data_IF_058746438141
#
_entry.id   IF_058746438141
#
_cell.length_a   1.000
_cell.length_b   1.000
_cell.length_c   1.000
_cell.angle_alpha   90.00
_cell.angle_beta   90.00
_cell.angle_gamma   90.00
#
_symmetry.space_group_name_H-M   'P 1'
#
loop_
_entity.id
_entity.type
_entity.pdbx_description
1 polymer ?
#
# COMPACT_ATOMS: atom_id res chain seq x y z
N UNK A 1 6.80 -6.09 -28.89
CA UNK A 1 6.65 -5.27 -28.34
C UNK A 1 4.96 -4.78 -29.20
N UNK A 2 3.98 -5.76 -28.74
CA UNK A 2 2.68 -5.42 -29.61
C UNK A 2 2.32 -4.35 -29.19
N UNK A 3 2.33 -2.79 -29.55
CA UNK A 3 1.38 -1.75 -29.41
C UNK A 3 0.06 -2.08 -29.95
N UNK A 4 -0.44 -2.42 -29.01
CA UNK A 4 -2.38 -2.25 -28.99
C UNK A 4 -2.94 -1.83 -30.05
N UNK A 5 -3.23 -2.44 -31.14
CA UNK A 5 -3.78 -1.55 -32.54
C UNK A 5 -4.74 -0.50 -31.80
N UNK A 6 -3.76 0.91 -31.94
CA UNK A 6 -5.01 2.36 -31.27
C UNK A 6 -5.39 2.13 -30.49
N UNK A 7 -5.07 1.39 -28.98
CA UNK A 7 -4.72 1.67 -27.77
C UNK A 7 -3.82 3.55 -27.34
N UNK A 8 -2.57 2.70 -28.15
CA UNK A 8 -1.62 4.13 -27.65
C UNK A 8 -1.72 5.29 -27.82
N UNK A 9 -2.22 5.43 -29.13
CA UNK A 9 -2.93 6.35 -30.12
C UNK A 9 -3.84 7.19 -29.43
N UNK A 10 -4.80 6.43 -29.58
CA UNK A 10 -6.06 6.98 -28.48
C UNK A 10 -5.42 7.81 -27.41
N UNK A 11 -4.75 6.64 -26.55
CA UNK A 11 -4.08 7.79 -25.11
C UNK A 11 -3.69 8.82 -25.30
N UNK A 12 -2.54 8.66 -26.42
CA UNK A 12 -1.93 10.21 -27.02
C UNK A 12 -2.35 11.49 -27.33
N UNK A 13 -3.55 11.23 -28.30
CA UNK A 13 -4.36 11.95 -28.43
C UNK A 13 -5.23 12.08 -27.31
N UNK A 14 -5.70 11.53 -26.15
CA UNK A 14 -6.15 11.94 -24.83
C UNK A 14 -5.22 13.25 -23.92
N UNK A 15 -4.21 12.41 -23.86
CA UNK A 15 -2.76 13.20 -22.88
C UNK A 15 -2.87 14.51 -23.84
N UNK A 16 -3.09 14.90 -25.36
CA UNK A 16 -2.65 16.51 -25.77
C UNK A 16 -3.90 16.61 -25.98
N UNK A 17 -5.18 16.56 -26.28
CA UNK A 17 -6.34 16.80 -25.74
C UNK A 17 -6.49 17.88 -24.17
N UNK A 18 -6.32 17.21 -23.31
CA UNK A 18 -6.28 17.53 -22.00
C UNK A 18 -4.97 18.36 -21.66
N UNK A 19 -4.21 18.38 -21.98
CA UNK A 19 -2.90 19.16 -22.17
C UNK A 19 -3.13 20.84 -23.05
N UNK A 20 -3.74 20.52 -24.10
CA UNK A 20 -4.50 21.71 -24.85
C UNK A 20 -5.43 22.46 -24.01
N UNK A 21 -6.47 21.27 -23.41
CA UNK A 21 -7.35 22.30 -22.28
C UNK A 21 -7.07 22.84 -20.85
N UNK A 22 -5.84 22.54 -20.59
CA UNK A 22 -5.27 23.10 -19.37
C UNK A 22 -3.96 24.62 -19.78
N UNK A 23 -3.94 24.35 -21.20
CA UNK A 23 -3.04 25.46 -21.76
C UNK A 23 -4.58 26.55 -21.86
N UNK A 24 -5.42 26.19 -22.82
CA UNK A 24 -6.61 27.00 -23.11
C UNK A 24 -7.48 27.77 -21.77
N UNK A 25 -7.44 26.88 -20.07
CA UNK A 25 -6.89 27.71 -18.71
C UNK A 25 -6.52 28.70 -18.59
N UNK A 26 -5.36 28.29 -18.75
CA UNK A 26 -3.97 29.50 -18.43
C UNK A 26 -4.31 30.72 -19.24
N UNK A 27 -4.61 30.37 -20.68
CA UNK A 27 -5.19 31.59 -21.27
C UNK A 27 -6.17 32.20 -20.90
N UNK A 28 -6.90 31.48 -20.67
CA UNK A 28 -8.90 32.23 -19.85
C UNK A 28 -8.47 32.89 -18.30
N UNK A 29 -7.80 31.94 -17.36
CA UNK A 29 -7.29 33.13 -16.22
C UNK A 29 -6.30 34.46 -16.67
N UNK A 30 -5.48 34.47 -17.73
CA UNK A 30 -5.07 35.63 -18.08
C UNK A 30 -5.58 36.43 -18.33
N UNK A 31 -6.74 35.86 -19.69
CA UNK A 31 -8.03 36.74 -20.24
C UNK A 31 -8.93 36.50 -20.45
N UNK A 32 -9.49 36.35 -19.59
CA UNK A 32 -11.05 36.20 -19.60
C UNK A 32 -11.98 35.95 -21.10
N UNK A 33 -12.26 35.43 -22.00
CA UNK A 33 -13.55 35.69 -22.58
C UNK A 33 -14.30 34.77 -23.27
N UNK A 34 -15.52 35.06 -23.69
CA UNK A 34 -16.82 34.23 -24.04
C UNK A 34 -15.99 33.07 -25.19
N UNK A 35 -15.24 33.53 -26.07
CA UNK A 35 -14.74 32.56 -27.03
C UNK A 35 -14.30 31.49 -27.08
N UNK A 36 -13.22 31.96 -25.27
CA UNK A 36 -12.37 30.81 -25.15
C UNK A 36 -13.65 29.96 -23.75
N UNK A 37 -14.20 30.97 -22.99
CA UNK A 37 -15.14 29.70 -22.05
C UNK A 37 -15.99 28.58 -23.03
N UNK A 38 -16.76 29.15 -24.12
CA UNK A 38 -17.48 28.09 -24.93
C UNK A 38 -16.78 27.11 -25.87
N UNK A 39 -14.99 27.26 -26.01
CA UNK A 39 -13.90 26.29 -27.04
C UNK A 39 -13.32 25.16 -25.94
N UNK A 40 -13.72 25.66 -24.22
CA UNK A 40 -13.26 24.86 -23.30
C UNK A 40 -14.64 23.58 -23.12
N UNK A 41 -15.83 24.15 -22.89
CA UNK A 41 -17.09 22.93 -22.88
C UNK A 41 -17.35 22.71 -24.08
N UNK A 42 -16.76 22.79 -25.49
CA UNK A 42 -17.58 22.32 -26.27
C UNK A 42 -16.72 20.80 -26.52
N UNK A 43 -15.24 20.76 -25.75
CA UNK A 43 -14.31 19.80 -25.79
C UNK A 43 -14.68 18.70 -24.72
N UNK A 44 -15.45 18.44 -23.53
CA UNK A 44 -16.04 17.79 -22.24
C UNK A 44 -15.97 16.51 -23.28
N UNK A 45 -17.31 16.47 -23.83
CA UNK A 45 -17.80 15.15 -24.59
C UNK A 45 -16.93 14.79 -25.26
N UNK A 46 -15.60 15.30 -25.89
CA UNK A 46 -14.83 14.42 -26.84
C UNK A 46 -13.82 13.79 -25.77
N UNK A 47 -13.41 14.10 -24.70
CA UNK A 47 -12.29 13.57 -23.80
C UNK A 47 -13.24 12.27 -23.32
N UNK A 48 -14.31 12.80 -22.59
CA UNK A 48 -15.28 11.43 -22.47
C UNK A 48 -15.34 10.69 -22.84
N UNK A 49 -15.50 10.50 -24.12
CA UNK A 49 -15.50 10.00 -25.51
C UNK A 49 -14.49 9.16 -25.86
N UNK A 50 -13.20 9.93 -25.61
CA UNK A 50 -11.72 9.31 -25.97
C UNK A 50 -11.86 8.26 -24.94
N UNK A 51 -11.87 8.60 -23.61
CA UNK A 51 -11.62 7.79 -22.46
C UNK A 51 -12.46 6.40 -22.69
N UNK A 52 -14.20 6.72 -22.41
CA UNK A 52 -14.35 5.92 -23.02
C UNK A 52 -14.13 4.62 -23.97
N UNK A 53 -14.04 5.27 -25.05
CA UNK A 53 -13.00 3.81 -25.88
C UNK A 53 -11.85 3.73 -25.70
N UNK A 54 -11.12 4.14 -24.78
CA UNK A 54 -9.96 3.63 -24.19
C UNK A 54 -10.20 2.60 -23.28
N UNK A 55 -11.03 2.79 -22.24
CA UNK A 55 -11.60 1.54 -21.42
C UNK A 55 -12.05 0.36 -22.21
N UNK A 56 -13.14 0.61 -23.67
CA UNK A 56 -13.58 -0.38 -23.88
C UNK A 56 -12.76 -1.16 -24.69
N UNK A 57 -12.09 -0.43 -24.97
CA UNK A 57 -10.28 -1.48 -26.04
C UNK A 57 -9.51 -2.01 -24.84
N UNK A 58 -9.23 -1.80 -23.78
CA UNK A 58 -8.69 -1.98 -22.63
C UNK A 58 -9.74 -3.69 -22.30
N UNK A 59 -10.95 -3.36 -21.85
CA UNK A 59 -11.33 -4.49 -21.58
C UNK A 59 -11.65 -5.85 -22.92
N UNK A 60 -11.95 -4.96 -23.79
CA UNK A 60 -12.07 -5.95 -25.28
C UNK A 60 -11.05 -6.97 -25.05
N UNK A 61 -9.68 -6.13 -25.10
CA UNK A 61 -7.95 -6.95 -25.52
C UNK A 61 -8.28 -8.00 -23.87
N UNK A 62 -8.35 -7.56 -22.67
CA UNK A 62 -7.85 -8.48 -21.93
C UNK A 62 -9.05 -9.93 -22.02
N UNK A 63 -10.29 -9.60 -22.04
CA UNK A 63 -11.17 -10.60 -22.91
C UNK A 63 -10.70 -11.58 -23.73
N UNK A 64 -10.39 -10.73 -24.86
CA UNK A 64 -10.48 -11.42 -25.77
C UNK A 64 -8.98 -12.89 -26.06
N UNK A 65 -8.00 -11.75 -25.59
CA UNK A 65 -6.64 -13.15 -25.56
C UNK A 65 -6.42 -13.75 -24.06
N UNK A 66 -6.84 -15.25 -24.73
CA UNK A 66 -6.29 -15.82 -23.27
C UNK A 66 -4.75 -16.19 -23.11
N UNK A 67 -3.83 -15.40 -23.87
CA UNK A 67 -2.43 -15.74 -23.39
C UNK A 67 -2.08 -14.79 -22.65
N UNK A 68 -2.98 -13.25 -22.76
CA UNK A 68 -1.75 -11.96 -22.37
C UNK A 68 -0.72 -12.26 -21.18
N UNK A 69 0.26 -12.09 -21.20
CA UNK A 69 0.97 -12.17 -19.92
C UNK A 69 0.94 -11.45 -18.77
N UNK A 70 1.02 -11.48 -17.73
CA UNK A 70 1.00 -10.87 -16.71
C UNK A 70 0.96 -9.12 -15.95
N UNK A 71 1.72 -8.98 -17.03
CA UNK A 71 2.83 -7.42 -17.15
C UNK A 71 1.77 -6.92 -18.73
N UNK A 72 1.32 -7.40 -19.37
CA UNK A 72 0.82 -6.73 -20.87
C UNK A 72 -0.71 -6.34 -19.65
N UNK A 73 -1.16 -7.44 -18.71
CA UNK A 73 -2.68 -6.71 -18.51
C UNK A 73 -2.19 -5.65 -17.22
N UNK A 74 -1.18 -5.53 -16.73
CA UNK A 74 -0.91 -4.50 -15.20
C UNK A 74 -0.72 -3.22 -16.62
N UNK A 75 -0.09 -2.93 -17.57
CA UNK A 75 -0.19 -1.84 -18.91
C UNK A 75 -1.38 -1.55 -19.29
N UNK A 76 -2.37 -2.66 -19.18
CA UNK A 76 -3.78 -2.53 -19.73
C UNK A 76 -4.19 -1.47 -18.77
N UNK A 77 -4.20 -2.12 -17.17
CA UNK A 77 -5.25 -1.43 -16.09
C UNK A 77 -3.89 -0.09 -16.00
N UNK A 78 -2.73 -0.07 -16.14
CA UNK A 78 -2.40 1.12 -15.84
C UNK A 78 -2.89 2.84 -16.95
N UNK A 79 -2.92 2.10 -18.00
CA UNK A 79 -3.72 3.06 -19.53
C UNK A 79 -5.13 3.40 -18.81
N UNK A 80 -5.72 2.28 -18.41
CA UNK A 80 -7.25 2.75 -17.90
C UNK A 80 -7.08 3.88 -16.61
N UNK A 81 -6.29 3.03 -15.84
CA UNK A 81 -6.26 4.42 -14.84
C UNK A 81 -5.78 5.93 -14.86
N UNK A 82 -4.85 6.24 -15.90
CA UNK A 82 -4.10 6.91 -16.17
C UNK A 82 -5.08 7.51 -17.18
N UNK A 83 -6.32 7.16 -17.93
CA UNK A 83 -7.68 7.41 -18.75
C UNK A 83 -8.25 8.52 -18.24
N UNK A 84 -9.01 7.58 -17.12
CA UNK A 84 -9.28 8.54 -15.94
C UNK A 84 -9.08 9.25 -15.59
N UNK A 85 -7.90 9.69 -15.21
CA UNK A 85 -7.31 10.92 -14.60
C UNK A 85 -6.92 11.81 -15.58
N UNK A 86 -6.89 11.56 -16.68
CA UNK A 86 -6.72 12.49 -17.78
C UNK A 86 -8.19 13.40 -17.46
N UNK A 87 -9.07 12.18 -17.72
CA UNK A 87 -10.41 13.28 -17.83
C UNK A 87 -10.82 13.92 -16.66
N UNK A 88 -10.05 13.76 -15.27
CA UNK A 88 -10.69 13.96 -13.80
C UNK A 88 -9.81 16.08 -14.33
N UNK A 89 -8.19 15.85 -14.57
CA UNK A 89 -7.94 16.83 -14.98
C UNK A 89 -8.49 17.86 -16.27
N UNK A 90 -9.26 17.18 -16.82
CA UNK A 90 -10.30 18.05 -17.77
C UNK A 90 -11.47 18.77 -17.34
N UNK A 91 -11.68 18.07 -16.30
CA UNK A 91 -13.23 18.66 -15.14
C UNK A 91 -12.77 19.31 -14.43
N UNK A 92 -11.52 19.24 -13.87
CA UNK A 92 -10.27 20.59 -13.16
C UNK A 92 -10.46 21.63 -13.94
N UNK A 93 -10.26 21.44 -15.04
CA UNK A 93 -10.09 22.65 -15.72
C UNK A 93 -11.25 23.30 -16.07
N UNK A 94 -12.35 22.53 -16.45
CA UNK A 94 -13.53 23.24 -16.61
C UNK A 94 -13.96 23.82 -15.70
N UNK A 95 -14.05 23.11 -14.06
CA UNK A 95 -14.45 23.52 -12.82
C UNK A 95 -13.59 25.29 -12.45
N UNK A 96 -12.12 25.09 -12.63
CA UNK A 96 -11.95 26.74 -12.80
C UNK A 96 -12.23 27.75 -13.55
N UNK A 97 -12.88 27.42 -14.72
CA UNK A 97 -13.44 27.98 -15.56
C UNK A 97 -14.07 28.88 -15.48
N UNK A 98 -15.25 27.90 -14.67
CA UNK A 98 -16.39 28.02 -14.06
C UNK A 98 -16.40 28.45 -12.46
N UNK A 99 -15.33 28.79 -11.85
CA UNK A 99 -15.00 29.36 -10.28
C UNK A 99 -14.98 30.84 -10.87
N UNK A 100 -13.68 31.33 -12.04
CA UNK A 100 -13.42 32.30 -12.47
C UNK A 100 -14.18 33.05 -12.76
N UNK A 101 -15.81 32.73 -13.37
CA UNK A 101 -16.97 33.65 -13.64
C UNK A 101 -18.00 34.22 -12.21
N UNK A 102 -16.84 33.77 -11.11
CA UNK A 102 -17.68 34.47 -9.38
C UNK A 102 -16.78 36.05 -9.28
N UNK A 103 -15.79 35.96 -9.92
CA UNK A 103 -14.78 36.77 -9.74
C UNK A 103 -15.26 37.77 -9.86
N UNK A 104 -15.36 39.21 -8.82
CA UNK A 104 -15.74 40.89 -8.79
C UNK A 104 -14.85 41.72 -9.63
N UNK A 105 -13.99 41.03 -9.05
CA UNK A 105 -12.68 42.29 -9.19
C UNK A 105 -11.65 41.23 -9.97
N UNK A 106 -11.68 41.54 -10.96
CA UNK A 106 -10.85 40.67 -12.11
C UNK A 106 -9.28 41.08 -11.79
N UNK A 107 -8.83 42.28 -10.98
CA UNK A 107 -7.50 42.20 -10.92
C UNK A 107 -7.20 41.38 -9.67
N UNK A 108 -7.69 40.97 -9.69
CA UNK A 108 -7.44 39.72 -8.46
C UNK A 108 -6.40 38.70 -9.22
N UNK A 109 -7.25 38.42 -10.12
CA UNK A 109 -6.41 37.24 -10.95
C UNK A 109 -5.13 36.98 -11.64
N UNK A 110 -4.91 38.73 -11.86
CA UNK A 110 -3.87 39.14 -12.12
C UNK A 110 -2.53 39.05 -11.33
N UNK A 111 -2.99 39.44 -9.74
CA UNK A 111 -2.18 39.95 -8.27
C UNK A 111 -1.92 37.94 -7.88
N UNK A 112 -2.71 37.44 -7.90
CA UNK A 112 -2.64 35.95 -7.22
C UNK A 112 -1.44 34.84 -8.04
N UNK A 113 -1.88 35.18 -9.42
CA UNK A 113 -0.61 34.45 -10.67
C UNK A 113 -1.06 32.98 -10.51
N UNK A 114 -1.81 32.13 -11.40
CA UNK A 114 -1.83 31.20 -11.08
C UNK A 114 -0.51 30.29 -12.72
N UNK A 115 -0.06 30.62 -12.97
CA UNK A 115 1.19 30.18 -13.77
C UNK A 115 1.89 29.38 -13.43
N UNK A 116 2.52 29.48 -12.22
CA UNK A 116 3.27 28.38 -11.69
C UNK A 116 3.06 26.99 -11.71
N UNK A 117 1.76 26.61 -10.90
CA UNK A 117 0.77 25.69 -10.80
C UNK A 117 0.61 24.94 -11.96
N UNK A 118 -0.13 25.66 -12.93
CA UNK A 118 -0.05 25.50 -14.06
C UNK A 118 0.89 24.73 -14.95
N UNK A 119 1.71 25.57 -14.77
CA UNK A 119 3.39 24.88 -15.31
C UNK A 119 3.81 23.58 -14.98
N UNK A 120 3.87 23.27 -13.69
CA UNK A 120 3.63 21.97 -13.50
C UNK A 120 2.91 21.07 -13.54
N UNK A 121 1.74 21.25 -13.99
CA UNK A 121 0.51 20.50 -14.61
C UNK A 121 0.62 19.93 -16.06
N UNK A 122 1.72 20.96 -16.60
CA UNK A 122 1.70 21.06 -17.87
C UNK A 122 3.17 19.91 -17.82
N UNK A 123 4.11 20.58 -17.73
CA UNK A 123 4.95 19.52 -17.28
C UNK A 123 5.14 18.26 -16.94
N UNK A 124 3.96 18.06 -16.09
CA UNK A 124 3.99 16.93 -16.11
C UNK A 124 2.96 15.81 -17.05
N UNK A 125 2.03 16.41 -17.28
CA UNK A 125 1.28 15.97 -18.64
C UNK A 125 2.09 15.59 -19.65
N UNK A 126 3.29 16.65 -20.15
CA UNK A 126 4.25 16.29 -21.13
C UNK A 126 4.81 14.70 -20.73
N UNK A 127 5.17 14.54 -19.59
CA UNK A 127 6.03 13.12 -19.37
C UNK A 127 5.09 11.81 -19.40
N UNK A 128 3.53 11.86 -19.05
CA UNK A 128 2.83 10.87 -19.49
C UNK A 128 3.35 10.28 -19.99
N UNK A 129 3.30 10.33 -21.27
CA UNK A 129 3.22 9.16 -22.60
C UNK A 129 4.16 8.71 -22.38
N UNK A 130 5.83 9.34 -22.27
CA UNK A 130 6.68 8.34 -21.72
C UNK A 130 6.74 7.79 -20.51
N UNK A 131 6.41 7.97 -19.45
CA UNK A 131 6.21 7.19 -18.52
C UNK A 131 5.50 6.13 -19.14
N UNK A 132 4.38 6.13 -19.52
CA UNK A 132 3.19 4.75 -19.74
C UNK A 132 3.54 3.84 -20.58
N UNK A 133 4.34 4.36 -22.08
CA UNK A 133 4.73 3.49 -23.01
C UNK A 133 6.29 3.45 -22.69
N UNK A 134 7.15 3.56 -22.45
CA UNK A 134 8.22 3.16 -21.97
C UNK A 134 8.40 2.73 -21.00
N UNK A 135 7.53 2.41 -19.93
CA UNK A 135 6.97 1.99 -18.48
C UNK A 135 8.69 2.17 -17.64
N UNK A 136 8.68 3.38 -18.11
CA UNK A 136 10.43 3.93 -16.84
C UNK A 136 9.40 4.91 -16.34
N UNK A 137 10.14 3.89 -14.55
CA UNK A 137 9.89 4.72 -13.27
C UNK A 137 10.35 5.67 -12.95
N UNK A 138 11.64 6.12 -13.37
CA UNK A 138 11.78 7.78 -13.04
C UNK A 138 10.83 8.87 -13.97
N UNK A 139 11.04 8.33 -14.88
CA UNK A 139 9.56 9.41 -16.06
C UNK A 139 8.78 8.98 -15.29
N UNK A 140 7.88 8.22 -14.53
CA UNK A 140 6.75 8.68 -14.01
C UNK A 140 6.70 8.98 -12.66
N UNK A 141 7.78 8.59 -11.39
CA UNK A 141 8.37 9.39 -10.67
C UNK A 141 8.05 11.03 -10.57
N UNK A 142 8.71 11.60 -12.12
CA UNK A 142 8.40 12.66 -11.93
C UNK A 142 7.40 13.45 -12.46
N UNK A 143 6.45 12.74 -12.57
CA UNK A 143 5.01 12.98 -12.68
C UNK A 143 4.54 13.03 -10.87
N UNK A 144 4.55 12.15 -10.64
CA UNK A 144 4.11 11.80 -8.99
C UNK A 144 4.53 12.72 -8.32
N UNK A 145 5.76 13.59 -8.81
CA UNK A 145 6.20 14.89 -7.96
C UNK A 145 5.44 16.19 -8.23
N UNK A 146 4.70 15.98 -9.02
CA UNK A 146 3.73 17.27 -9.23
C UNK A 146 3.51 17.23 -8.87
N UNK A 147 2.65 16.60 -7.58
CA UNK A 147 1.42 16.52 -6.78
C UNK A 147 2.28 17.59 -5.36
N UNK A 148 3.72 16.90 -4.28
CA UNK A 148 4.00 17.19 -3.66
C UNK A 148 3.99 19.27 -4.29
N UNK A 149 4.62 19.44 -5.67
CA UNK A 149 5.05 20.69 -5.59
C UNK A 149 3.57 21.71 -5.82
N UNK A 150 2.44 20.88 -6.38
CA UNK A 150 0.91 21.81 -6.46
C UNK A 150 0.52 21.92 -4.74
N UNK A 151 0.96 21.05 -3.95
CA UNK A 151 0.77 21.24 -2.64
C UNK A 151 1.66 22.27 -1.80
N UNK A 152 2.68 22.37 -2.24
CA UNK A 152 3.00 23.40 -1.35
C UNK A 152 2.91 25.02 -1.75
N UNK A 153 2.59 24.02 -3.55
CA UNK A 153 2.17 26.00 -3.91
C UNK A 153 0.76 26.60 -3.37
N UNK A 154 -0.45 25.90 -3.38
CA UNK A 154 -1.45 25.50 -2.65
C UNK A 154 -1.56 26.18 -1.21
N UNK A 155 -0.35 25.40 -0.12
CA UNK A 155 -0.15 25.95 0.69
C UNK A 155 -0.16 27.28 1.05
N UNK A 156 1.70 27.94 0.51
CA UNK A 156 1.65 29.05 0.42
C UNK A 156 0.38 30.12 0.31
N UNK A 157 -0.14 29.87 -0.91
CA UNK A 157 -1.49 30.73 -1.65
C UNK A 157 -2.79 30.61 -0.77
N UNK A 158 -2.69 29.69 0.58
CA UNK A 158 -3.92 29.54 1.19
C UNK A 158 -3.37 30.78 3.04
N UNK A 159 -2.47 30.37 2.89
CA UNK A 159 -2.01 31.60 3.73
C UNK A 159 -1.97 33.19 3.41
N UNK A 160 -1.69 33.20 2.15
CA UNK A 160 -1.57 34.31 1.70
C UNK A 160 -3.52 35.39 1.19
N UNK A 161 -4.16 34.16 1.14
CA UNK A 161 -5.75 34.31 0.54
C UNK A 161 -5.95 34.89 2.38
N UNK A 162 -5.97 34.33 3.28
CA UNK A 162 -6.17 34.38 4.73
C UNK A 162 -5.83 35.58 4.86
N UNK A 163 -4.71 36.12 4.91
CA UNK A 163 -3.74 37.10 5.31
C UNK A 163 -4.59 38.31 4.57
N UNK A 164 -5.36 38.10 3.20
CA UNK A 164 -5.71 39.29 2.71
C UNK A 164 -7.20 39.73 2.67
N UNK A 165 -7.86 38.56 3.39
CA UNK A 165 -9.02 38.62 3.87
C UNK A 165 -9.06 39.29 5.05
N UNK A 166 -8.12 39.07 6.23
CA UNK A 166 -8.38 39.62 7.35
C UNK A 166 -7.89 41.45 7.14
N UNK A 167 -7.19 41.52 5.91
CA UNK A 167 -6.51 42.64 5.43
C UNK A 167 -8.39 43.46 5.14
N UNK A 168 -8.98 43.30 4.65
CA UNK A 168 -10.02 44.05 4.14
C UNK A 168 -9.99 43.37 2.72
N UNK A 169 -9.57 42.39 1.95
CA UNK A 169 -10.00 41.72 0.92
C UNK A 169 -11.29 41.35 0.27
N UNK A 170 -11.71 41.87 -0.55
CA UNK A 170 -13.26 41.42 -0.82
C UNK A 170 -13.35 39.88 -1.03
N UNK A 171 -14.41 39.00 -0.01
CA UNK A 171 -14.43 37.97 0.11
C UNK A 171 -15.07 37.00 -0.53
N UNK A 172 -16.04 37.61 -1.65
CA UNK A 172 -16.18 36.16 -3.02
C UNK A 172 -15.11 36.20 -3.69
N UNK A 173 -14.55 37.03 -4.25
CA UNK A 173 -13.24 36.92 -5.00
C UNK A 173 -12.22 36.39 -4.34
N UNK A 174 -11.57 36.45 -2.96
CA UNK A 174 -10.69 35.63 -2.70
C UNK A 174 -11.18 34.03 -1.99
N UNK A 175 -12.57 33.75 -2.21
CA UNK A 175 -12.68 32.33 -1.72
C UNK A 175 -12.87 31.82 -3.30
N UNK A 176 -13.07 32.73 -4.30
CA UNK A 176 -13.10 32.13 -6.15
C UNK A 176 -11.35 31.93 -6.09
N UNK A 177 -10.63 32.80 -5.50
CA UNK A 177 -9.47 32.49 -6.27
C UNK A 177 -8.72 31.21 -5.22
N UNK A 178 -9.74 30.91 -4.52
CA UNK A 178 -8.81 29.35 -3.30
C UNK A 178 -9.54 28.47 -4.01
N UNK A 179 -10.59 28.37 -4.17
CA UNK A 179 -11.40 27.16 -4.94
C UNK A 179 -10.48 27.05 -6.60
N UNK A 180 -9.97 28.13 -7.08
CA UNK A 180 -9.28 27.92 -8.19
C UNK A 180 -7.64 27.40 -8.00
N UNK A 181 -7.28 27.32 -6.67
CA UNK A 181 -6.13 27.11 -6.41
C UNK A 181 -6.39 25.87 -5.96
N UNK A 182 -7.49 25.52 -5.14
CA UNK A 182 -7.54 23.97 -5.07
C UNK A 182 -7.87 23.31 -5.98
N UNK A 183 -8.81 23.32 -7.11
CA UNK A 183 -8.78 22.90 -8.48
C UNK A 183 -7.25 22.25 -8.64
N UNK A 184 -6.20 22.96 -9.03
CA UNK A 184 -5.24 23.11 -9.40
C UNK A 184 -4.70 21.74 -8.59
N UNK A 185 -4.57 22.03 -7.23
CA UNK A 185 -4.19 20.90 -6.34
C UNK A 185 -4.19 19.30 -6.67
N UNK A 186 -5.74 19.80 -6.75
CA UNK A 186 -6.55 18.30 -6.79
C UNK A 186 -6.34 17.84 -8.55
N UNK A 187 -5.84 18.43 -9.58
CA UNK A 187 -4.96 18.04 -10.43
C UNK A 187 -3.71 17.37 -10.23
N UNK A 188 -2.84 17.52 -9.20
CA UNK A 188 -2.16 17.03 -8.55
C UNK A 188 -1.96 15.80 -8.11
N UNK A 189 -3.27 15.62 -7.35
CA UNK A 189 -3.73 14.45 -7.22
C UNK A 189 -4.29 13.43 -8.01
N UNK A 190 -4.19 13.77 -9.42
CA UNK A 190 -4.66 13.03 -10.54
C UNK A 190 -3.96 13.02 -11.24
N UNK A 191 -2.42 13.25 -11.02
CA UNK A 191 -1.03 13.20 -11.59
C UNK A 191 -0.35 12.12 -10.79
N UNK A 192 -0.54 12.47 -9.79
CA UNK A 192 0.27 11.35 -8.47
C UNK A 192 -0.62 9.99 -9.17
N UNK A 193 -1.62 9.89 -9.54
CA UNK A 193 -3.00 8.70 -9.23
C UNK A 193 -1.94 8.10 -10.76
N UNK A 194 -1.74 8.91 -11.62
CA UNK A 194 -1.40 8.28 -12.78
C UNK A 194 0.29 7.59 -13.00
N UNK A 195 1.06 8.63 -11.91
CA UNK A 195 2.50 7.84 -11.63
C UNK A 195 2.57 6.81 -10.95
N UNK A 196 1.77 6.51 -10.22
CA UNK A 196 1.66 5.59 -9.09
C UNK A 196 0.98 4.25 -10.30
N UNK A 197 0.12 4.39 -11.07
CA UNK A 197 -0.34 3.30 -11.58
C UNK A 197 0.61 2.63 -12.90
N UNK A 198 1.66 3.86 -13.35
CA UNK A 198 2.41 3.77 -14.20
C UNK A 198 3.60 2.73 -13.68
N UNK A 199 4.41 2.75 -11.98
CA UNK A 199 5.12 2.30 -11.43
C UNK A 199 4.77 0.74 -11.05
N UNK A 200 3.51 1.06 -10.75
CA UNK A 200 2.75 -0.37 -10.10
C UNK A 200 2.76 -1.50 -11.31
N UNK A 201 2.68 -1.09 -12.97
CA UNK A 201 2.64 -1.92 -13.73
C UNK A 201 4.07 -1.90 -14.26
N UNK A 202 5.36 -1.26 -14.26
CA UNK A 202 5.96 -1.39 -14.10
C UNK A 202 6.95 -2.29 -13.19
N UNK A 203 6.18 -2.24 -11.98
CA UNK A 203 7.08 -3.25 -10.75
C UNK A 203 6.59 -4.57 -10.78
N UNK A 204 4.55 -4.47 -10.98
CA UNK A 204 4.18 -5.82 -11.45
C UNK A 204 3.20 -6.27 -10.18
N UNK A 205 3.54 -4.87 -9.12
CA UNK A 205 2.59 -5.46 -8.18
C UNK A 205 1.89 -3.95 -7.80
N UNK A 206 0.63 -3.48 -7.02
CA UNK A 206 0.01 -2.15 -6.86
C UNK A 206 0.93 -1.36 -5.33
N UNK A 207 1.42 -0.26 -5.71
CA UNK A 207 2.75 0.41 -4.98
C UNK A 207 1.94 1.90 -4.96
N UNK A 208 2.11 2.56 -3.67
CA UNK A 208 1.76 3.73 -3.65
C UNK A 208 3.68 4.45 -3.73
N UNK A 209 3.27 5.87 -3.40
CA UNK A 209 4.44 6.57 -4.07
C UNK A 209 5.15 7.10 -2.83
N UNK A 210 4.86 6.78 -1.11
CA UNK A 210 5.61 6.49 -0.23
C UNK A 210 5.85 5.23 0.50
N UNK A 211 5.21 3.87 -0.02
CA UNK A 211 5.41 2.72 -0.13
C UNK A 211 6.81 2.64 -1.14
N UNK A 212 6.71 3.20 -2.21
CA UNK A 212 8.56 3.33 -2.74
C UNK A 212 9.18 3.65 -2.34
N UNK A 213 8.87 4.90 -2.06
CA UNK A 213 10.05 5.32 -1.18
C UNK A 213 10.95 4.91 -0.21
N UNK A 214 10.19 3.85 0.80
CA UNK A 214 10.53 3.57 1.88
C UNK A 214 11.19 2.20 1.43
N UNK A 215 10.41 1.61 -0.01
CA UNK A 215 11.56 0.51 -0.19
C UNK A 215 12.96 0.74 -0.88
N UNK A 216 13.07 2.12 -1.35
CA UNK A 216 14.12 2.66 -1.96
C UNK A 216 14.98 2.82 -0.70
N UNK A 217 14.67 3.82 0.14
CA UNK A 217 15.47 4.37 1.23
C UNK A 217 15.56 2.39 2.01
N UNK A 218 14.73 1.66 1.96
CA UNK A 218 15.12 0.73 2.87
C UNK A 218 16.36 -0.55 1.97
N UNK A 219 16.28 -0.01 0.25
CA UNK A 219 17.62 -0.81 -0.65
C UNK A 219 18.79 -0.43 -0.06
N UNK A 220 18.63 0.73 -0.42
CA UNK A 220 19.96 2.07 -0.16
C UNK A 220 20.75 1.43 1.06
N UNK A 221 20.01 1.43 1.91
CA UNK A 221 20.59 1.65 3.54
C UNK A 221 21.38 -0.12 3.99
N UNK A 222 20.15 -1.16 3.13
CA UNK A 222 20.56 -2.18 2.94
C UNK A 222 22.22 -2.50 2.15
N UNK A 223 23.32 -3.23 2.45
CA UNK A 223 24.56 -3.29 2.23
C UNK A 223 24.64 -4.34 1.31
N UNK A 224 23.53 -3.89 0.12
CA UNK A 224 23.20 -4.97 -1.21
C UNK A 224 23.82 -4.42 -2.40
N UNK A 225 24.85 -4.20 -2.81
CA UNK A 225 26.14 -3.69 -3.90
C UNK A 225 25.10 -4.11 -5.15
N UNK A 226 24.36 -5.25 -5.14
CA UNK A 226 23.75 -5.99 -6.60
C UNK A 226 21.98 -5.54 -7.30
N UNK A 227 22.03 -4.33 -5.55
CA UNK A 227 20.09 -3.89 -5.77
C UNK A 227 20.13 -3.01 -5.86
N UNK A 228 21.69 -1.93 -5.97
CA UNK A 228 21.69 -0.53 -5.90
C UNK A 228 21.80 0.26 -7.24
N UNK A 229 22.00 -0.86 -8.40
CA UNK A 229 22.25 -0.53 -9.98
C UNK A 229 21.05 -0.21 -10.76
N UNK A 230 19.95 0.48 -10.35
CA UNK A 230 18.45 0.97 -10.86
C UNK A 230 17.42 0.39 -10.13
N UNK A 231 16.44 0.80 -9.27
CA UNK A 231 15.30 0.09 -9.23
C UNK A 231 14.51 0.20 -10.56
N UNK A 232 14.89 0.32 -11.74
CA UNK A 232 14.24 0.04 -13.26
C UNK A 232 14.03 -1.61 -13.33
N UNK A 233 14.68 -2.24 -12.45
CA UNK A 233 15.25 -3.49 -12.65
C UNK A 233 14.40 -4.28 -11.32
N UNK A 234 13.99 -3.88 -10.16
CA UNK A 234 13.25 -4.14 -9.39
C UNK A 234 12.03 -4.71 -9.55
N UNK A 235 11.64 -6.25 -9.44
CA UNK A 235 10.46 -6.91 -9.71
C UNK A 235 9.75 -6.91 -7.92
N UNK A 236 8.81 -6.37 -7.90
CA UNK A 236 7.85 -6.47 -6.69
C UNK A 236 6.97 -7.85 -6.72
N UNK A 237 7.10 -8.91 -5.83
CA UNK A 237 5.95 -9.97 -6.23
C UNK A 237 5.05 -10.18 -5.07
N UNK A 238 3.83 -9.90 -4.71
CA UNK A 238 2.95 -9.89 -3.53
C UNK A 238 2.75 -11.42 -3.19
N UNK A 239 3.47 -11.48 -1.73
CA UNK A 239 3.25 -12.82 -0.82
C UNK A 239 2.70 -12.85 -0.23
N UNK A 240 1.36 -11.74 0.24
CA UNK A 240 0.25 -11.39 1.19
C UNK A 240 0.25 -10.31 1.67
N UNK A 241 -1.12 -10.08 2.33
CA UNK A 241 -1.28 -9.35 3.20
C UNK A 241 -1.61 -10.01 4.13
N UNK A 242 -0.87 -9.42 5.54
CA UNK A 242 -1.19 -9.91 7.14
C UNK A 242 -2.86 -9.97 7.73
N UNK A 243 -3.47 -10.48 8.03
CA UNK A 243 -4.71 -9.75 8.60
C UNK A 243 -4.47 -8.79 9.77
N UNK A 244 -3.31 -8.36 10.41
CA UNK A 244 -2.84 -7.21 10.80
C UNK A 244 -2.87 -6.00 10.09
N UNK A 245 -3.00 -6.25 8.65
CA UNK A 245 -2.66 -5.20 7.76
C UNK A 245 -1.58 -4.80 7.00
N UNK A 246 -0.18 -5.37 7.48
CA UNK A 246 1.26 -5.30 6.88
C UNK A 246 1.53 -5.94 5.36
N UNK A 247 1.30 -5.17 4.64
CA UNK A 247 1.88 -5.75 3.47
C UNK A 247 3.19 -6.17 3.40
N UNK A 248 3.82 -7.20 2.39
CA UNK A 248 4.31 -8.32 2.26
C UNK A 248 4.45 -8.63 0.79
N UNK A 249 5.89 -8.05 0.23
CA UNK A 249 6.23 -8.32 -1.42
C UNK A 249 7.82 -9.13 -1.25
N UNK A 250 8.04 -9.65 -2.06
CA UNK A 250 9.22 -10.02 -2.17
C UNK A 250 9.89 -9.24 -3.42
N UNK A 251 11.12 -9.01 -3.46
CA UNK A 251 12.18 -7.87 -4.34
C UNK A 251 12.98 -9.00 -4.89
N UNK A 252 13.04 -8.35 -5.53
CA UNK A 252 14.21 -9.33 -7.02
C UNK A 252 14.63 -8.58 -7.92
N UNK A 253 15.78 -8.63 -7.91
CA UNK A 253 16.36 -8.17 -9.66
C UNK A 253 16.30 -9.26 -10.85
N UNK A 254 15.76 -8.45 -11.96
CA UNK A 254 14.93 -9.31 -12.81
C UNK A 254 16.58 -9.71 -13.62
N UNK A 255 17.47 -8.89 -13.57
CA UNK A 255 18.58 -8.99 -14.38
C UNK A 255 19.61 -9.51 -14.01
N UNK A 256 19.69 -9.71 -12.62
CA UNK A 256 20.83 -10.16 -11.66
C UNK A 256 20.45 -12.00 -11.14
N UNK A 257 19.32 -12.07 -11.10
CA UNK A 257 18.28 -13.50 -10.70
C UNK A 257 18.94 -12.60 -9.01
N UNK A 258 19.55 -11.63 -8.56
CA UNK A 258 19.95 -11.87 -7.26
C UNK A 258 19.37 -12.06 -6.32
N UNK A 259 19.61 -12.40 -4.89
CA UNK A 259 18.96 -12.82 -3.86
C UNK A 259 18.04 -12.38 -3.41
N UNK A 260 16.85 -12.52 -3.59
CA UNK A 260 15.02 -12.09 -3.66
C UNK A 260 15.44 -11.23 -1.93
N UNK A 261 14.78 -10.41 -1.08
CA UNK A 261 14.52 -9.74 0.31
C UNK A 261 13.16 -9.64 0.21
N UNK A 262 12.92 -9.64 1.16
CA UNK A 262 11.37 -9.86 1.94
C UNK A 262 11.02 -8.22 2.24
N UNK A 263 10.38 -7.36 1.69
CA UNK A 263 10.01 -5.93 2.11
C UNK A 263 8.58 -5.97 2.84
N UNK A 264 8.36 -5.58 3.88
CA UNK A 264 7.09 -5.52 4.80
C UNK A 264 7.11 -4.23 5.06
N UNK A 265 5.68 -3.66 5.33
CA UNK A 265 5.44 -2.23 5.55
C UNK A 265 4.12 -2.23 6.33
N UNK A 266 4.04 -1.69 7.49
CA UNK A 266 2.96 -1.49 8.11
C UNK A 266 3.36 -0.26 9.74
N UNK A 267 2.44 -0.54 10.47
CA UNK A 267 1.87 0.45 11.78
C UNK A 267 3.76 -0.04 12.20
N UNK A 268 4.52 1.41 13.10
CA UNK A 268 5.41 1.15 13.66
C UNK A 268 5.62 0.44 14.95
N UNK A 269 4.74 0.58 15.50
CA UNK A 269 4.64 -0.13 16.82
C UNK A 269 4.36 -1.87 16.71
N UNK A 270 4.16 -2.50 16.16
CA UNK A 270 4.14 -3.82 15.44
C UNK A 270 5.71 -4.06 14.55
N UNK A 271 6.11 -3.55 14.01
CA UNK A 271 7.52 -3.63 12.93
C UNK A 271 8.14 -3.63 14.19
N UNK A 272 8.86 -2.79 15.07
CA UNK A 272 9.42 -2.72 16.19
C UNK A 272 9.33 -4.04 17.31
N UNK A 273 8.02 -4.45 17.30
CA UNK A 273 7.41 -5.84 18.14
C UNK A 273 8.38 -7.05 17.21
N UNK A 274 8.05 -6.81 16.11
CA UNK A 274 8.55 -8.59 15.39
C UNK A 274 9.88 -7.83 14.83
N UNK A 275 10.83 -6.33 14.97
CA UNK A 275 12.06 -6.65 14.80
C UNK A 275 12.91 -6.97 16.25
N UNK A 276 12.06 -6.74 17.31
CA UNK A 276 12.87 -6.95 18.72
C UNK A 276 12.32 -8.73 18.64
N UNK A 277 11.62 -9.54 18.46
CA UNK A 277 11.45 -10.51 18.73
C UNK A 277 12.34 -11.45 17.88
N UNK A 278 12.36 -11.03 15.70
CA UNK A 278 13.53 -11.27 15.27
C UNK A 278 14.97 -11.40 15.86
N UNK A 279 15.44 -10.32 16.67
CA UNK A 279 16.52 -10.06 17.37
C UNK A 279 16.76 -11.05 18.77
N UNK A 280 16.07 -11.23 19.10
CA UNK A 280 15.69 -12.55 20.43
C UNK A 280 15.96 -13.58 20.10
N UNK A 281 15.40 -14.34 18.71
CA UNK A 281 15.30 -15.36 17.95
C UNK A 281 16.87 -15.64 17.41
N UNK A 282 17.41 -14.54 17.05
CA UNK A 282 18.48 -14.65 16.65
C UNK A 282 19.58 -14.89 17.55
N UNK A 283 19.31 -14.45 18.56
CA UNK A 283 20.36 -14.60 20.01
C UNK A 283 20.30 -15.82 20.67
N UNK A 284 18.97 -16.58 20.65
CA UNK A 284 18.65 -17.57 21.38
C UNK A 284 18.71 -18.96 20.49
N UNK A 285 18.11 -18.54 19.09
CA UNK A 285 18.20 -19.75 18.41
C UNK A 285 19.07 -19.07 16.99
N UNK A 286 19.94 -19.22 16.61
CA UNK A 286 20.73 -18.73 15.60
C UNK A 286 20.05 -19.54 13.96
N UNK A 287 19.69 -18.98 13.31
CA UNK A 287 19.09 -19.24 11.77
C UNK A 287 17.42 -19.40 11.64
N UNK A 288 16.72 -19.69 12.81
CA UNK A 288 15.31 -20.34 13.21
C UNK A 288 14.55 -18.93 12.60
N UNK A 289 15.10 -17.53 12.61
CA UNK A 289 14.86 -16.35 12.19
C UNK A 289 14.71 -15.33 11.03
N UNK A 290 14.43 -14.98 9.81
CA UNK A 290 14.71 -13.90 9.06
C UNK A 290 16.23 -13.16 9.61
N UNK A 291 17.15 -12.87 9.11
CA UNK A 291 17.76 -12.06 8.84
C UNK A 291 17.20 -10.28 9.00
N UNK A 292 17.45 -9.34 9.39
CA UNK A 292 17.01 -7.96 9.40
C UNK A 292 17.85 -7.20 8.67
N UNK A 293 17.55 -6.54 7.22
CA UNK A 293 18.66 -6.26 6.27
C UNK A 293 18.76 -4.21 6.64
N UNK A 294 17.65 -4.12 6.57
CA UNK A 294 17.49 -2.58 7.19
C UNK A 294 16.16 -2.31 7.66
N UNK A 295 15.99 -1.25 8.14
CA UNK A 295 14.57 -0.63 8.97
C UNK A 295 14.05 0.96 9.19
N UNK A 296 13.14 0.95 8.38
CA UNK A 296 13.10 2.54 8.91
C UNK A 296 11.81 3.13 8.77
N UNK A 297 11.41 4.00 9.49
CA UNK A 297 10.31 4.28 9.81
C UNK A 297 9.96 6.20 9.70
N UNK A 298 8.37 6.10 9.73
CA UNK A 298 8.22 8.00 9.29
C UNK A 298 6.54 7.99 10.20
N UNK A 299 6.74 8.85 10.93
CA UNK A 299 5.49 8.84 11.88
C UNK A 299 4.99 7.44 12.56
N UNK A 300 4.12 7.40 12.00
CA UNK A 300 3.39 6.19 12.87
C UNK A 300 3.52 4.65 12.08
N UNK A 301 4.15 4.54 10.79
CA UNK A 301 4.67 3.85 9.36
C UNK A 301 5.85 3.47 9.65
N UNK A 302 5.98 2.33 9.42
CA UNK A 302 7.69 1.67 9.20
C UNK A 302 7.57 0.69 8.22
N UNK A 303 9.27 0.32 7.54
CA UNK A 303 9.55 -0.49 6.86
C UNK A 303 10.15 -1.35 7.43
N UNK A 304 10.66 -2.38 7.08
CA UNK A 304 11.42 -3.73 7.46
C UNK A 304 12.02 -4.24 5.66
N UNK A 305 13.26 -4.69 5.82
CA UNK A 305 13.66 -5.79 4.88
C UNK A 305 13.99 -6.61 5.46
N UNK A 306 13.50 -8.14 5.00
CA UNK A 306 14.20 -9.50 5.60
C UNK A 306 14.76 -9.92 4.58
N UNK A 307 15.78 -10.46 5.16
CA UNK A 307 15.89 -11.94 3.73
C UNK A 307 15.21 -12.66 3.77
N UNK A 308 15.05 -12.83 2.43
CA UNK A 308 14.52 -14.35 1.99
C UNK A 308 14.83 -15.60 2.30
N UNK A 309 13.94 -16.33 3.14
CA UNK A 309 13.57 -17.52 3.57
C UNK A 309 13.66 -18.47 2.45
N UNK A 310 14.55 -19.61 1.98
CA UNK A 310 14.18 -20.56 0.91
C UNK A 310 12.97 -21.37 1.47
N UNK A 311 12.54 -22.26 0.97
CA UNK A 311 11.38 -22.95 1.64
C UNK A 311 9.64 -23.09 1.22
N UNK A 312 9.05 -24.05 1.29
CA UNK A 312 7.88 -23.97 1.55
C UNK A 312 7.16 -23.40 3.13
N UNK A 313 5.89 -22.82 3.04
CA UNK A 313 5.39 -23.21 4.63
C UNK A 313 4.74 -24.52 4.99
N UNK A 314 4.66 -24.98 5.67
CA UNK A 314 3.95 -26.39 6.24
C UNK A 314 2.53 -26.41 5.87
N UNK A 315 1.62 -25.70 5.73
CA UNK A 315 0.71 -25.49 5.00
C UNK A 315 0.76 -25.88 3.57
N UNK A 316 1.60 -25.49 2.91
CA UNK A 316 1.76 -25.83 1.25
C UNK A 316 2.41 -27.31 1.40
N UNK A 317 3.05 -27.67 2.00
CA UNK A 317 3.43 -28.75 1.84
C UNK A 317 2.00 -30.09 2.88
N UNK A 318 1.51 -29.47 3.48
CA UNK A 318 0.37 -30.92 3.97
C UNK A 318 -0.75 -30.98 2.73
N UNK A 319 -1.15 -29.29 2.02
CA UNK A 319 -2.04 -29.61 0.76
C UNK A 319 -1.36 -30.07 -0.57
N UNK A 320 -0.06 -30.28 -0.59
CA UNK A 320 0.09 -30.72 -1.46
C UNK A 320 0.12 -32.37 -1.30
N UNK A 321 0.23 -32.86 -0.21
CA UNK A 321 0.01 -34.08 -0.34
C UNK A 321 0.88 -35.20 -0.16
N UNK A 322 2.44 -34.19 0.07
CA UNK A 322 3.44 -35.14 -0.45
C UNK A 322 3.92 -35.64 1.23
N UNK A 323 3.36 -37.12 1.50
CA UNK A 323 3.28 -37.56 2.66
C UNK A 323 4.77 -38.11 3.17
N UNK A 324 5.62 -38.26 2.38
CA UNK A 324 7.44 -38.48 3.20
C UNK A 324 7.73 -37.63 3.33
N UNK A 325 7.46 -36.32 2.70
CA UNK A 325 7.75 -35.03 2.75
C UNK A 325 6.83 -33.79 4.44
N UNK A 326 5.97 -34.22 4.27
CA UNK A 326 5.38 -34.11 5.26
C UNK A 326 5.76 -34.61 6.62
N UNK A 327 6.16 -35.94 6.94
CA UNK A 327 6.75 -36.59 7.14
C UNK A 327 7.78 -36.35 8.17
N UNK A 328 9.10 -36.11 6.93
CA UNK A 328 10.26 -35.17 7.00
C UNK A 328 10.27 -33.99 7.87
N UNK A 329 9.45 -32.97 7.23
CA UNK A 329 9.12 -31.91 7.78
C UNK A 329 8.95 -31.36 9.10
N UNK A 330 7.61 -32.37 9.64
CA UNK A 330 6.86 -32.74 11.03
C UNK A 330 8.07 -33.03 11.89
N UNK A 331 9.08 -33.93 11.42
CA UNK A 331 10.00 -34.66 12.22
C UNK A 331 11.33 -33.65 12.48
N UNK A 332 11.80 -33.13 11.15
CA UNK A 332 12.64 -31.46 11.95
C UNK A 332 12.26 -30.58 12.52
N UNK A 333 10.69 -30.18 12.44
CA UNK A 333 9.74 -29.20 13.36
C UNK A 333 10.26 -29.84 14.69
N UNK A 334 10.10 -30.63 14.71
CA UNK A 334 9.47 -31.50 16.42
C UNK A 334 11.03 -31.36 16.79
N UNK A 335 11.91 -31.87 16.30
CA UNK A 335 13.62 -31.33 16.56
C UNK A 335 13.74 -29.98 16.93
N UNK A 336 13.66 -28.72 16.22
CA UNK A 336 13.69 -27.18 16.21
C UNK A 336 13.18 -26.94 17.82
N UNK A 337 11.73 -27.36 17.64
CA UNK A 337 10.70 -26.98 19.43
C UNK A 337 11.90 -28.07 20.20
N UNK A 338 11.73 -29.06 20.19
CA UNK A 338 12.72 -29.71 21.40
C UNK A 338 14.02 -28.91 21.66
N UNK A 339 14.51 -28.17 20.87
CA UNK A 339 15.78 -27.43 20.90
C UNK A 339 15.37 -26.20 21.60
N UNK A 340 14.41 -25.39 21.17
CA UNK A 340 13.89 -24.37 20.86
C UNK A 340 13.22 -24.09 22.70
N UNK A 341 12.65 -25.45 22.71
CA UNK A 341 12.28 -25.69 24.47
C UNK A 341 13.83 -25.92 25.41
N UNK A 342 14.58 -26.26 25.22
CA UNK A 342 15.68 -26.80 25.95
C UNK A 342 16.53 -26.02 26.42
N UNK A 343 17.12 -24.79 24.66
CA UNK A 343 17.61 -23.05 24.88
C UNK A 343 16.78 -22.43 25.66
N UNK A 344 15.58 -22.27 26.10
CA UNK A 344 14.82 -21.18 26.53
C UNK A 344 13.95 -21.33 27.88
N UNK A 345 13.77 -22.94 27.88
CA UNK A 345 13.51 -22.91 29.12
C UNK A 345 14.12 -21.70 30.83
N UNK A 346 13.22 -20.90 31.34
CA UNK A 346 13.18 -20.44 32.32
C UNK A 346 12.46 -21.11 33.10
N UNK A 347 13.07 -21.13 34.71
CA UNK A 347 11.98 -21.84 35.90
C UNK A 347 11.04 -20.55 36.18
N UNK A 348 11.12 -19.61 35.65
CA UNK A 348 10.40 -17.95 36.39
C UNK A 348 8.79 -18.84 35.90
N UNK A 349 7.86 -18.67 36.77
CA UNK A 349 6.23 -18.49 36.28
C UNK A 349 5.73 -17.82 35.67
N UNK A 350 5.24 -17.93 34.62
CA UNK A 350 4.36 -16.65 33.69
C UNK A 350 3.03 -16.99 33.53
N UNK A 351 1.74 -15.91 33.91
CA UNK A 351 0.65 -16.67 33.49
C UNK A 351 0.19 -16.64 31.73
N UNK A 352 -0.70 -17.56 31.75
CA UNK A 352 -1.32 -17.54 29.98
C UNK A 352 -1.81 -17.09 29.40
N UNK A 353 -2.37 -16.49 30.09
CA UNK A 353 -3.51 -15.27 30.20
C UNK A 353 -4.53 -15.16 28.83
N UNK A 354 -4.80 -16.72 28.77
CA UNK A 354 -5.31 -16.93 27.58
C UNK A 354 -7.26 -16.67 27.48
N UNK A 355 -7.88 -16.54 29.07
CA UNK A 355 -8.92 -16.26 29.71
C UNK A 355 -9.02 -14.28 28.84
N UNK A 356 -7.99 -13.89 29.25
CA UNK A 356 -7.94 -12.32 28.52
C UNK A 356 -7.72 -11.92 27.40
N UNK A 357 -7.31 -12.56 26.38
CA UNK A 357 -7.33 -12.73 25.17
C UNK A 357 -8.45 -13.03 24.62
N UNK A 358 -9.24 -14.41 25.11
CA UNK A 358 -10.73 -14.42 24.40
C UNK A 358 -11.64 -13.34 24.77
N UNK A 359 -11.63 -12.77 26.22
CA UNK A 359 -12.47 -11.83 26.43
C UNK A 359 -12.57 -10.56 26.04
N UNK A 360 -10.93 -10.14 25.37
CA UNK A 360 -11.02 -8.76 24.89
C UNK A 360 -11.41 -9.37 23.28
N UNK A 361 -11.74 -10.26 22.65
CA UNK A 361 -11.84 -10.49 21.56
C UNK A 361 -13.70 -10.74 21.27
N UNK A 362 -14.40 -11.32 22.10
CA UNK A 362 -15.62 -12.03 22.38
C UNK A 362 -16.38 -11.09 22.25
N UNK A 363 -16.54 -9.71 22.17
CA UNK A 363 -17.04 -8.30 21.89
C UNK A 363 -17.14 -8.52 20.24
N UNK A 364 -15.88 -8.03 19.28
CA UNK A 364 -16.00 -8.19 17.93
C UNK A 364 -16.87 -9.35 17.37
N UNK A 365 -16.28 -10.44 18.14
CA UNK A 365 -17.35 -11.76 17.71
C UNK A 365 -18.34 -11.95 17.73
N UNK A 366 -19.59 -11.24 18.35
CA UNK A 366 -20.74 -11.37 18.62
C UNK A 366 -21.28 -10.25 17.85
N UNK A 367 -20.47 -9.18 17.61
CA UNK A 367 -21.01 -7.86 16.73
C UNK A 367 -20.86 -8.54 15.27
N UNK A 368 -19.64 -9.99 14.53
CA UNK A 368 -19.83 -10.22 13.06
C UNK A 368 -20.85 -11.59 13.23
N UNK A 369 -21.17 -12.13 14.39
CA UNK A 369 -21.74 -13.11 14.74
C UNK A 369 -22.80 -13.24 16.22
N UNK A 370 -23.84 -12.26 16.23
CA UNK A 370 -25.04 -11.94 17.09
C UNK A 370 -25.10 -13.19 17.36
N UNK A 371 -25.62 -14.44 17.15
CA UNK A 371 -26.02 -15.36 17.37
C UNK A 371 -25.14 -16.46 17.72
N UNK A 372 -24.04 -16.18 17.90
CA UNK A 372 -23.14 -16.69 18.40
C UNK A 372 -23.35 -16.48 20.28
N UNK A 373 -23.81 -15.80 20.60
CA UNK A 373 -24.48 -15.01 22.31
C UNK A 373 -25.49 -15.46 21.98
N UNK A 374 -25.50 -16.29 23.65
CA UNK A 374 -26.16 -17.41 23.87
C UNK A 374 -26.51 -16.92 25.50
N UNK A 375 -27.37 -16.60 25.73
CA UNK A 375 -27.78 -16.36 26.88
C UNK A 375 -28.17 -17.51 27.88
N UNK A 376 -28.00 -17.82 29.30
CA UNK A 376 -27.69 -18.57 30.09
C UNK A 376 -29.07 -19.78 30.16
N UNK A 377 -29.35 -20.90 29.69
CA UNK A 377 -30.40 -21.73 29.35
C UNK A 377 -30.18 -23.21 30.41
N UNK A 378 -31.82 -23.59 30.46
CA UNK A 378 -31.71 -25.00 31.60
C UNK A 378 -32.27 -25.95 31.28
N UNK A 379 -32.24 -27.19 31.19
CA UNK A 379 -32.57 -28.24 30.54
C UNK A 379 -32.38 -29.38 32.08
N UNK A 380 -33.85 -29.91 31.96
CA UNK A 380 -33.93 -31.10 33.74
C UNK A 380 -33.46 -30.71 34.56
N UNK A 381 -33.42 -29.46 35.02
CA UNK A 381 -33.15 -28.65 36.30
C UNK A 381 -31.22 -28.12 36.48
N UNK A 382 -30.56 -28.66 35.58
CA UNK A 382 -29.45 -27.98 34.71
C UNK A 382 -29.39 -27.25 34.28
N UNK A 383 -28.39 -26.12 34.96
CA UNK A 383 -28.75 -24.79 34.57
C UNK A 383 -27.08 -24.55 33.84
N UNK A 384 -26.98 -24.46 32.64
CA UNK A 384 -26.18 -23.96 31.51
C UNK A 384 -25.79 -22.05 31.87
N UNK A 385 -24.31 -22.21 31.93
CA UNK A 385 -24.05 -20.78 32.18
C UNK A 385 -23.71 -19.59 30.75
N UNK A 386 -24.05 -18.39 30.34
CA UNK A 386 -23.59 -17.93 28.75
C UNK A 386 -22.09 -18.34 28.79
N UNK A 387 -21.45 -18.22 27.52
CA UNK A 387 -20.26 -17.86 27.17
C UNK A 387 -19.55 -17.15 28.29
N UNK A 388 -19.75 -15.82 28.36
CA UNK A 388 -19.17 -14.46 28.95
C UNK A 388 -18.99 -15.40 30.47
N UNK A 389 -20.12 -15.75 31.21
CA UNK A 389 -20.13 -15.80 32.43
C UNK A 389 -19.15 -16.80 32.33
N UNK A 390 -18.87 -18.15 31.66
CA UNK A 390 -17.88 -19.46 32.01
C UNK A 390 -16.29 -18.80 31.59
N UNK A 391 -16.03 -17.55 30.66
CA UNK A 391 -14.88 -17.16 30.41
C UNK A 391 -14.50 -15.95 31.34
N UNK A 392 -15.70 -15.54 32.09
CA UNK A 392 -15.56 -14.76 33.75
C UNK A 392 -14.69 -15.58 34.53
N UNK A 393 -15.37 -17.11 34.76
CA UNK A 393 -15.21 -17.97 36.01
C UNK A 393 -13.54 -18.06 35.67
N UNK A 394 -13.65 -19.04 34.05
CA UNK A 394 -12.17 -19.27 34.25
C UNK A 394 -11.23 -18.48 33.91
N UNK A 395 -11.65 -16.96 33.71
CA UNK A 395 -10.03 -16.10 33.91
C UNK A 395 -9.95 -15.80 35.56
N UNK A 396 -11.06 -15.59 36.17
CA UNK A 396 -10.28 -15.32 37.95
C UNK A 396 -9.51 -17.00 38.40
N UNK A 397 -9.77 -17.81 37.95
CA UNK A 397 -9.37 -19.59 37.93
C UNK A 397 -7.69 -19.74 37.21
N UNK A 398 -7.62 -18.65 36.30
CA UNK A 398 -6.47 -18.54 35.56
C UNK A 398 -5.36 -17.51 36.35
N UNK A 399 -5.92 -16.07 37.02
CA UNK A 399 -5.51 -15.31 37.25
C UNK A 399 -4.65 -15.82 38.91
N UNK A 400 -5.96 -16.68 39.59
CA UNK A 400 -5.54 -17.00 41.05
C UNK A 400 -4.82 -18.56 41.16
N UNK A 401 -4.83 -19.19 40.16
CA UNK A 401 -4.12 -20.80 40.29
C UNK A 401 -3.49 -21.16 39.06
N UNK A 402 -3.64 -20.69 37.68
CA UNK A 402 -2.73 -21.30 36.73
C UNK A 402 -1.50 -20.50 36.15
N UNK A 403 -0.44 -20.92 37.20
CA UNK A 403 0.92 -20.26 36.68
C UNK A 403 1.66 -21.42 36.44
N UNK A 404 1.78 -22.13 35.34
CA UNK A 404 3.04 -22.89 34.92
C UNK A 404 4.32 -22.60 35.75
N UNK A 405 4.73 -23.56 36.09
CA UNK A 405 6.47 -23.34 36.86
C UNK A 405 7.16 -23.41 36.07
N UNK A 406 7.49 -22.96 34.81
CA UNK A 406 8.49 -22.66 34.05
C UNK A 406 7.84 -21.20 33.05
N UNK A 407 8.42 -21.22 31.78
CA UNK A 407 8.41 -20.27 30.45
C UNK A 407 9.11 -20.99 29.86
N UNK A 408 9.12 -20.84 28.36
CA UNK A 408 10.01 -20.96 27.46
C UNK A 408 9.65 -20.08 26.43
N UNK A 409 10.64 -19.39 25.36
CA UNK A 409 10.45 -18.63 24.66
C UNK A 409 9.80 -19.14 23.13
N UNK A 410 8.48 -18.89 23.11
CA UNK A 410 7.57 -19.23 21.72
C UNK A 410 7.22 -18.59 20.77
N UNK A 411 6.62 -19.10 19.83
CA UNK A 411 6.40 -18.06 18.49
C UNK A 411 5.13 -17.12 19.05
N UNK A 412 4.76 -17.59 19.55
CA UNK A 412 3.16 -16.83 19.91
C UNK A 412 1.89 -16.77 18.74
N UNK A 413 2.39 -17.10 17.80
CA UNK A 413 0.89 -17.74 16.71
C UNK A 413 1.86 -18.66 15.68
N UNK A 414 2.23 -19.81 16.40
CA UNK A 414 2.74 -21.03 15.77
C UNK A 414 1.82 -21.75 14.91
N UNK A 415 1.15 -21.55 14.14
CA UNK A 415 0.15 -21.52 12.48
C UNK A 415 1.33 -22.14 11.96
N UNK A 416 0.66 -23.12 11.06
CA UNK A 416 1.27 -23.52 10.11
C UNK A 416 1.82 -22.98 8.88
N UNK A 417 1.25 -22.26 8.33
CA UNK A 417 1.69 -20.91 7.21
C UNK A 417 2.48 -20.35 8.21
N UNK A 418 3.12 -19.92 9.05
CA UNK A 418 3.76 -19.26 9.87
C UNK A 418 5.40 -20.14 9.53
N UNK A 419 5.31 -21.61 9.32
CA UNK A 419 6.42 -22.48 9.34
C UNK A 419 6.76 -22.45 8.22
N UNK A 420 8.29 -22.23 7.30
CA UNK A 420 8.81 -22.64 6.41
C UNK A 420 9.85 -23.53 6.38
N UNK A 421 9.92 -24.70 5.66
CA UNK A 421 10.66 -25.96 5.88
C UNK A 421 10.96 -25.69 4.07
N UNK A 422 12.48 -25.64 4.37
CA UNK A 422 13.55 -25.56 3.24
C UNK A 422 13.91 -27.51 3.05
N UNK A 423 13.45 -28.15 2.12
CA UNK A 423 14.09 -29.44 1.95
C UNK A 423 15.21 -29.76 1.20
N UNK A 424 15.89 -29.08 0.65
CA UNK A 424 17.02 -29.05 0.42
C UNK A 424 18.32 -29.19 1.65
N UNK A 425 18.19 -27.82 2.46
CA UNK A 425 19.00 -27.94 3.39
C UNK A 425 18.28 -28.50 4.72
N UNK A 426 17.42 -29.13 4.83
CA UNK A 426 16.62 -29.35 6.19
C UNK A 426 16.47 -28.95 7.56
N UNK A 427 15.91 -27.40 6.66
CA UNK A 427 16.29 -26.24 7.66
C UNK A 427 14.53 -25.80 7.46
N UNK A 428 14.13 -25.72 9.45
CA UNK A 428 13.18 -24.87 9.76
C UNK A 428 13.05 -23.28 10.05
N UNK A 429 12.36 -22.68 9.62
CA UNK A 429 12.61 -21.38 9.58
C UNK A 429 10.93 -20.32 9.98
N UNK A 430 10.78 -19.56 11.24
CA UNK A 430 9.77 -19.00 11.68
C UNK A 430 9.68 -17.64 10.95
N UNK A 431 8.72 -17.19 10.66
CA UNK A 431 7.72 -16.09 10.05
C UNK A 431 6.94 -15.56 10.70
N UNK A 432 6.60 -14.05 10.90
CA UNK A 432 5.72 -13.28 11.55
C UNK A 432 5.91 -13.46 12.75
N UNK A 433 6.73 -13.39 13.17
CA UNK A 433 7.50 -13.47 14.57
C UNK A 433 7.14 -12.28 15.69
N UNK A 434 6.44 -11.41 15.53
CA UNK A 434 5.40 -10.28 16.39
C UNK A 434 4.78 -10.55 17.42
N UNK A 435 4.25 -11.73 17.84
CA UNK A 435 3.70 -11.68 19.08
C UNK A 435 4.72 -12.76 20.10
N UNK A 436 6.10 -13.43 19.30
CA UNK A 436 7.02 -13.87 20.17
C UNK A 436 7.07 -13.34 21.35
N UNK A 437 6.87 -14.45 22.81
CA UNK A 437 7.33 -14.03 24.20
C UNK A 437 7.55 -15.33 24.83
N UNK A 438 8.13 -14.90 26.44
CA UNK A 438 8.00 -16.18 26.98
C UNK A 438 6.64 -16.35 27.68
N UNK A 439 6.33 -17.70 27.68
CA UNK A 439 4.90 -18.13 27.95
C UNK A 439 4.74 -19.51 28.17
N UNK A 440 3.90 -20.03 28.75
CA UNK A 440 3.83 -21.92 28.70
C UNK A 440 3.77 -22.14 27.29
N UNK A 441 4.15 -23.42 26.99
CA UNK A 441 3.80 -23.86 25.96
C UNK A 441 2.57 -24.65 25.57
N UNK A 442 1.85 -24.75 26.47
CA UNK A 442 1.00 -25.73 26.13
C UNK A 442 -0.65 -24.85 26.04
#
# INVERSE_FOLDING_TARGET
MIVHEGIEENLRFLILEVRKQVEKTRKFLARPSRKLLDSVRAKDDYIDNLKSIIQRKCFKHAVRDTKLQQAEIDLLKAIEIVAVNLERVADFSENIIGQAGYVIDHDVLDVYDFDPMLEVVIRALDAVADAVFQQDVQVALSVCRAEDELDRLYAQVFHRVLDDMKAGGEPQSLVTVLFIYRYLERMGDSLLNMGEAVISAAMGERIKIDRFWALEDSLDNANLDEMKENLRNVALRPMGETKSGCRISSVQNEKTGGRAVIFKEGKLGKLLDEKRSIEQWHELVPGLAPRIHSFHHQGENGSILFEYLPGRTFEEIIMRQEVPRIESALSDICAVLQEVWTRTRDDKPVPAGFMKQMRARLGDVYQLHPSFRQEAWHVDGLRFNALEDLVEQAFALEEKYLRPPFSVFIHGDFNIDNILYDAEQKAVHFIDLHRSRFTDYL
#
